data_IF_037411307223
#
_entry.id   IF_037411307223
#
_cell.length_a   1.000
_cell.length_b   1.000
_cell.length_c   1.000
_cell.angle_alpha   90.00
_cell.angle_beta   90.00
_cell.angle_gamma   90.00
#
_symmetry.space_group_name_H-M   'P 1'
#
loop_
_entity.id
_entity.type
_entity.pdbx_description
1 polymer ?
#
# COMPACT_ATOMS: atom_id res chain seq x y z
N UNK A 1 -14.25 -22.70 38.12
CA UNK A 1 -12.93 -21.73 38.15
C UNK A 1 -12.03 -22.29 37.71
N UNK A 2 -11.83 -22.81 36.09
CA UNK A 2 -11.18 -23.77 35.61
C UNK A 2 -9.74 -22.70 35.12
N UNK A 3 -8.45 -23.78 35.85
CA UNK A 3 -7.18 -23.16 35.83
C UNK A 3 -6.15 -23.41 34.24
N UNK A 4 -6.48 -23.40 33.09
CA UNK A 4 -5.81 -24.31 32.32
C UNK A 4 -7.00 -23.80 31.01
N UNK A 5 -6.83 -22.51 30.59
CA UNK A 5 -7.68 -22.05 29.21
C UNK A 5 -7.22 -22.00 28.34
N UNK A 6 -7.05 -23.47 27.65
CA UNK A 6 -6.19 -23.88 26.40
C UNK A 6 -6.84 -23.28 25.68
N UNK A 7 -5.95 -22.27 24.82
CA UNK A 7 -6.16 -21.43 23.56
C UNK A 7 -6.98 -22.45 22.74
N UNK A 8 -7.81 -21.70 22.41
CA UNK A 8 -8.96 -22.04 21.28
C UNK A 8 -8.39 -21.75 19.56
N UNK A 9 -7.52 -23.00 19.19
CA UNK A 9 -6.86 -22.80 18.02
C UNK A 9 -8.36 -23.34 16.94
N UNK A 10 -9.15 -22.22 17.12
CA UNK A 10 -10.25 -21.93 16.01
C UNK A 10 -11.07 -20.73 16.31
N UNK A 11 -9.95 -19.67 15.87
CA UNK A 11 -10.49 -18.63 15.45
C UNK A 11 -10.94 -18.35 14.01
N UNK A 12 -12.43 -18.68 14.44
CA UNK A 12 -13.36 -18.52 12.60
C UNK A 12 -12.75 -17.54 12.03
N UNK A 13 -12.57 -17.68 10.81
CA UNK A 13 -12.47 -16.28 10.06
C UNK A 13 -13.54 -15.02 10.43
N UNK A 14 -12.07 -14.10 10.71
CA UNK A 14 -12.86 -12.93 11.22
C UNK A 14 -13.71 -12.33 10.38
N UNK A 15 -15.10 -12.11 10.92
CA UNK A 15 -16.35 -11.70 10.42
C UNK A 15 -16.04 -10.64 9.58
N UNK A 16 -16.40 -10.66 8.06
CA UNK A 16 -16.66 -9.92 6.87
C UNK A 16 -16.59 -8.05 7.47
N UNK A 17 -17.42 -7.60 8.86
CA UNK A 17 -17.08 -6.39 8.87
C UNK A 17 -15.61 -5.98 9.69
N UNK A 18 -14.98 -7.30 10.13
CA UNK A 18 -13.89 -6.70 10.65
C UNK A 18 -12.97 -6.54 9.31
N UNK A 19 -12.73 -7.77 8.59
CA UNK A 19 -12.10 -7.59 7.07
C UNK A 19 -12.03 -5.98 6.66
N UNK A 20 -13.78 -5.98 6.12
CA UNK A 20 -14.01 -4.32 5.83
C UNK A 20 -13.24 -3.47 6.36
N UNK A 21 -13.26 -3.83 7.58
CA UNK A 21 -12.53 -2.39 8.68
C UNK A 21 -11.34 -2.34 8.26
N UNK A 22 -10.33 -3.61 8.70
CA UNK A 22 -9.08 -3.77 8.29
C UNK A 22 -8.56 -3.16 6.58
N UNK A 23 -9.60 -3.43 5.67
CA UNK A 23 -8.98 -3.17 3.76
C UNK A 23 -9.18 -1.11 4.36
N UNK A 24 -10.52 -0.98 4.99
CA UNK A 24 -10.97 0.58 4.72
C UNK A 24 -9.72 1.88 5.72
N UNK A 25 -9.28 1.15 6.98
CA UNK A 25 -7.40 1.13 7.34
C UNK A 25 -6.35 1.25 6.53
N UNK A 26 -6.32 0.31 5.72
CA UNK A 26 -5.02 0.03 4.67
C UNK A 26 -5.28 1.31 3.89
N UNK A 27 -6.37 1.25 3.46
CA UNK A 27 -6.40 1.76 1.97
C UNK A 27 -6.40 3.13 2.32
N UNK A 28 -6.97 4.10 3.52
CA UNK A 28 -6.73 5.69 4.19
C UNK A 28 -5.31 5.39 4.87
N UNK A 29 -4.48 4.73 5.13
CA UNK A 29 -3.07 4.72 5.28
C UNK A 29 -2.50 5.17 3.75
N UNK A 30 -2.90 3.92 3.31
CA UNK A 30 -2.00 4.11 1.78
C UNK A 30 -2.41 5.58 1.49
N UNK A 31 -3.69 5.87 1.32
CA UNK A 31 -3.85 7.06 0.54
C UNK A 31 -3.32 8.68 1.64
N UNK A 32 -3.19 8.60 2.48
CA UNK A 32 -2.58 9.47 3.34
C UNK A 32 -0.53 9.31 3.18
N UNK A 33 -0.15 8.46 2.48
CA UNK A 33 0.92 8.20 2.58
C UNK A 33 1.38 8.70 1.34
N UNK A 34 0.78 8.36 0.13
CA UNK A 34 0.43 8.95 -1.21
C UNK A 34 0.32 10.34 -1.28
N UNK A 35 -0.62 11.19 -0.95
CA UNK A 35 -1.12 12.53 -0.50
C UNK A 35 0.33 12.90 -0.11
N UNK A 36 0.80 12.79 0.81
CA UNK A 36 1.96 13.42 1.57
C UNK A 36 2.87 13.43 0.43
N UNK A 37 3.42 11.86 -0.32
CA UNK A 37 4.32 11.87 -1.85
C UNK A 37 4.02 12.78 -2.63
N UNK A 38 2.92 12.82 -2.91
CA UNK A 38 2.01 13.78 -3.99
C UNK A 38 2.49 15.27 -3.81
N UNK A 39 2.32 15.92 -2.43
CA UNK A 39 2.48 17.04 -1.89
C UNK A 39 4.13 17.83 -2.23
N UNK A 40 4.75 16.36 -1.94
CA UNK A 40 6.56 16.45 -2.11
C UNK A 40 6.70 16.97 -3.21
N UNK A 41 6.02 15.74 -4.17
CA UNK A 41 6.50 16.30 -5.79
C UNK A 41 5.38 17.62 -6.82
N UNK A 42 4.32 18.01 -5.73
CA UNK A 42 4.06 19.20 -6.43
C UNK A 42 4.62 20.87 -5.94
N UNK A 43 5.62 20.58 -4.86
CA UNK A 43 6.10 21.33 -4.05
C UNK A 43 7.18 21.67 -4.73
N UNK A 44 8.17 20.66 -5.27
CA UNK A 44 9.59 20.07 -5.76
C UNK A 44 9.51 21.47 -7.22
N UNK A 45 8.40 20.42 -8.03
CA UNK A 45 7.81 20.44 -9.17
C UNK A 45 7.91 22.03 -9.37
N UNK A 46 6.47 22.91 -8.88
CA UNK A 46 6.10 23.78 -8.45
C UNK A 46 7.56 24.62 -8.43
N UNK A 47 8.61 25.33 -7.77
CA UNK A 47 9.57 25.81 -7.34
C UNK A 47 10.60 25.29 -7.79
N UNK A 48 10.76 24.33 -7.92
CA UNK A 48 12.46 23.80 -8.24
C UNK A 48 12.23 24.05 -10.44
N UNK A 49 11.12 23.14 -10.47
CA UNK A 49 11.28 22.79 -12.23
C UNK A 49 10.34 24.16 -12.47
N UNK A 50 10.02 25.03 -11.83
CA UNK A 50 8.89 26.17 -12.22
C UNK A 50 8.13 26.14 -13.06
N UNK A 51 7.08 25.03 -12.93
CA UNK A 51 5.70 24.36 -13.39
C UNK A 51 4.59 24.87 -12.73
N UNK A 52 3.78 25.77 -13.66
CA UNK A 52 2.34 26.02 -12.69
C UNK A 52 1.91 24.85 -12.00
N UNK A 53 1.22 25.55 -10.92
CA UNK A 53 0.52 24.19 -9.88
C UNK A 53 -0.33 23.08 -10.98
N UNK A 54 -1.42 23.18 -11.54
CA UNK A 54 -1.32 22.36 -12.50
C UNK A 54 -0.93 21.24 -12.97
N UNK A 55 0.24 21.60 -13.70
CA UNK A 55 1.14 21.07 -14.55
C UNK A 55 1.74 20.64 -13.05
N UNK A 56 2.72 21.12 -12.09
CA UNK A 56 3.57 20.38 -11.00
C UNK A 56 2.56 19.28 -10.58
N UNK A 57 1.46 19.17 -10.41
CA UNK A 57 0.51 17.96 -10.21
C UNK A 57 -0.01 16.91 -11.01
N UNK A 58 0.58 17.35 -12.05
CA UNK A 58 0.47 16.46 -12.97
C UNK A 58 1.34 15.71 -13.10
N UNK A 59 2.48 16.24 -13.30
CA UNK A 59 3.57 15.68 -13.38
C UNK A 59 4.76 15.05 -12.18
N UNK A 60 4.09 15.24 -11.20
CA UNK A 60 4.31 14.86 -9.61
C UNK A 60 2.81 13.50 -9.62
N UNK A 61 1.71 13.15 -9.99
CA UNK A 61 1.00 12.40 -10.26
C UNK A 61 1.81 10.81 -10.91
N UNK A 62 2.30 11.29 -12.27
CA UNK A 62 2.30 10.73 -12.96
C UNK A 62 3.59 9.52 -12.87
N UNK A 63 4.81 10.70 -12.36
CA UNK A 63 6.20 9.79 -11.32
C UNK A 63 5.56 9.09 -9.93
N UNK A 64 4.61 9.51 -9.24
CA UNK A 64 3.82 8.84 -8.37
C UNK A 64 3.49 7.41 -8.64
N UNK A 65 2.67 7.41 -9.83
CA UNK A 65 2.25 6.17 -10.68
C UNK A 65 2.79 5.73 -11.72
N UNK A 66 4.20 6.10 -11.72
CA UNK A 66 5.37 5.09 -12.24
C UNK A 66 5.41 5.07 -13.51
N UNK A 67 5.11 6.36 -13.92
CA UNK A 67 4.89 7.11 -15.48
C UNK A 67 6.14 8.09 -15.50
N UNK A 68 6.48 8.54 -16.50
CA UNK A 68 7.46 9.31 -16.63
C UNK A 68 7.05 10.86 -16.30
N UNK A 69 7.60 11.89 -16.18
CA UNK A 69 7.12 13.76 -16.18
C UNK A 69 6.57 13.86 -17.84
N UNK A 70 5.30 14.54 -18.06
CA UNK A 70 4.94 15.28 -18.95
C UNK A 70 5.71 16.03 -19.62
N UNK A 71 6.05 17.13 -18.83
CA UNK A 71 6.67 18.06 -19.08
C UNK A 71 7.99 18.39 -19.45
N UNK A 72 8.85 18.81 -20.49
CA UNK A 72 9.75 19.13 -20.78
C UNK A 72 10.72 19.61 -19.41
N UNK A 73 11.87 18.76 -18.75
CA UNK A 73 12.58 19.39 -18.04
C UNK A 73 13.98 20.15 -18.50
N UNK A 74 13.37 21.17 -18.77
CA UNK A 74 14.69 22.70 -19.23
C UNK A 74 15.69 22.88 -18.58
N UNK A 75 15.73 22.74 -16.97
CA UNK A 75 17.12 22.76 -15.93
C UNK A 75 17.73 21.58 -15.72
N UNK A 76 19.02 21.79 -14.96
CA UNK A 76 19.68 20.68 -14.53
C UNK A 76 18.98 20.54 -12.65
N UNK A 77 18.55 21.43 -12.49
CA UNK A 77 17.91 20.98 -11.30
C UNK A 77 16.31 20.17 -11.07
N UNK A 78 15.93 20.84 -12.29
CA UNK A 78 14.74 20.01 -12.85
C UNK A 78 14.93 18.57 -12.64
N UNK A 79 15.74 18.06 -13.82
CA UNK A 79 16.53 17.17 -13.97
C UNK A 79 16.89 16.18 -12.19
N UNK A 80 17.55 16.66 -11.79
CA UNK A 80 17.63 15.90 -10.68
C UNK A 80 17.28 15.87 -9.63
N UNK A 81 15.78 16.88 -9.12
CA UNK A 81 15.06 16.80 -8.46
C UNK A 81 13.74 15.33 -9.38
N UNK A 82 13.43 15.60 -10.47
CA UNK A 82 12.73 14.93 -11.16
C UNK A 82 13.38 12.76 -10.89
N UNK A 83 14.48 12.93 -10.60
CA UNK A 83 15.29 11.42 -10.48
C UNK A 83 15.81 10.88 -9.44
N UNK A 84 15.43 12.29 -8.16
CA UNK A 84 15.49 12.17 -7.15
C UNK A 84 13.83 11.16 -6.59
N UNK A 85 13.22 12.44 -6.72
CA UNK A 85 11.64 12.14 -6.87
C UNK A 85 10.93 10.98 -7.45
N UNK A 86 11.47 10.68 -8.83
CA UNK A 86 11.45 9.59 -9.38
C UNK A 86 11.70 7.83 -8.77
N UNK A 87 12.82 8.28 -7.88
CA UNK A 87 13.46 6.84 -6.57
C UNK A 87 12.40 6.71 -5.50
N UNK A 88 12.52 8.07 -4.64
CA UNK A 88 11.31 8.14 -3.73
C UNK A 88 10.13 7.40 -3.94
N UNK A 89 9.22 8.16 -5.26
CA UNK A 89 8.10 7.59 -5.47
C UNK A 89 7.98 6.12 -5.78
N UNK A 90 8.87 5.16 -6.31
CA UNK A 90 8.91 4.05 -7.01
C UNK A 90 8.65 3.71 -5.34
N UNK A 91 9.66 3.89 -4.33
CA UNK A 91 9.56 3.29 -3.55
C UNK A 91 8.24 3.35 -2.66
N UNK A 92 7.68 4.53 -2.57
CA UNK A 92 6.28 4.84 -1.78
C UNK A 92 5.42 4.16 -2.82
N UNK A 93 5.01 4.02 -4.23
CA UNK A 93 4.05 3.04 -4.85
C UNK A 93 4.36 1.87 -4.38
N UNK A 94 5.33 1.00 -4.35
CA UNK A 94 5.70 -0.26 -3.46
C UNK A 94 5.09 -0.24 -2.19
N UNK A 95 5.41 0.25 -1.66
CA UNK A 95 4.58 0.39 -0.35
C UNK A 95 3.80 0.53 -0.03
N UNK A 96 2.71 1.29 -0.48
CA UNK A 96 1.27 1.59 -0.72
C UNK A 96 0.95 0.52 -1.26
N UNK A 97 1.21 -0.21 -2.18
CA UNK A 97 1.01 -1.68 -3.05
C UNK A 97 1.09 -3.03 -1.81
N UNK A 98 2.28 -2.67 -1.08
CA UNK A 98 2.07 -3.85 -0.09
C UNK A 98 1.30 -2.98 1.04
N UNK A 99 0.61 -2.28 1.64
CA UNK A 99 0.08 -2.14 2.75
C UNK A 99 -1.44 -2.76 2.22
N UNK A 100 -2.19 -2.06 0.95
CA UNK A 100 -3.63 -2.45 0.45
C UNK A 100 -3.15 -4.34 0.33
N UNK A 101 -2.59 -5.03 -0.76
CA UNK A 101 -1.95 -5.80 -0.42
C UNK A 101 -2.23 -6.73 0.95
N UNK A 102 -1.59 -6.27 1.47
CA UNK A 102 -1.73 -7.10 3.15
C UNK A 102 -2.83 -7.86 3.67
N UNK A 103 -3.81 -7.31 3.51
CA UNK A 103 -5.29 -7.59 4.52
C UNK A 103 -5.32 -8.63 3.29
N UNK A 104 -5.36 -8.68 2.32
CA UNK A 104 -5.82 -10.13 0.94
C UNK A 104 -4.84 -10.70 1.31
N UNK A 105 -3.55 -10.89 0.97
CA UNK A 105 -2.19 -11.86 1.48
C UNK A 105 -2.67 -12.34 2.75
N UNK A 106 -2.90 -11.68 4.00
CA UNK A 106 -3.40 -12.55 5.29
C UNK A 106 -4.87 -13.09 4.85
N UNK A 107 -5.37 -13.37 4.11
CA UNK A 107 -6.52 -13.30 4.36
C UNK A 107 -6.76 -14.98 3.38
N UNK A 108 -5.65 -14.79 2.32
CA UNK A 108 -5.47 -16.12 1.47
C UNK A 108 -4.70 -17.13 2.61
N UNK A 109 -3.47 -16.25 3.04
CA UNK A 109 -2.87 -17.46 3.70
C UNK A 109 -3.58 -18.10 4.81
N UNK A 110 -4.50 -17.63 5.40
CA UNK A 110 -5.26 -17.97 6.46
C UNK A 110 -6.10 -19.02 6.05
N UNK A 111 -7.09 -18.92 4.60
CA UNK A 111 -8.30 -20.16 3.87
C UNK A 111 -7.12 -21.23 3.89
N UNK A 112 -5.71 -21.10 2.91
CA UNK A 112 -4.89 -22.47 2.66
C UNK A 112 -4.46 -22.70 4.16
N UNK A 113 -4.48 -22.31 5.43
CA UNK A 113 -4.09 -23.12 6.42
C UNK A 113 -5.07 -23.55 7.05
N UNK A 114 -6.59 -23.35 6.93
CA UNK A 114 -7.56 -23.77 7.53
C UNK A 114 -7.59 -25.42 6.70
N UNK A 115 -7.86 -25.09 5.19
CA UNK A 115 -7.65 -26.16 4.49
C UNK A 115 -6.88 -27.43 4.61
N UNK A 116 -5.30 -26.98 4.67
CA UNK A 116 -4.83 -28.36 5.45
C UNK A 116 -5.06 -28.65 6.62
N UNK A 117 -5.77 -28.28 7.76
CA UNK A 117 -5.72 -28.71 9.19
C UNK A 117 -7.02 -29.33 9.23
N UNK A 118 -7.80 -28.66 8.18
CA UNK A 118 -9.68 -29.46 7.92
C UNK A 118 -9.61 -31.12 7.64
N UNK A 119 -8.71 -30.92 6.34
CA UNK A 119 -8.02 -32.12 5.40
C UNK A 119 -7.27 -33.21 6.46
N UNK A 120 -6.70 -32.63 7.51
CA UNK A 120 -5.68 -33.16 8.36
C UNK A 120 -6.78 -33.73 9.40
N UNK A 121 -7.55 -33.30 9.80
CA UNK A 121 -8.45 -33.28 10.86
C UNK A 121 -9.70 -34.35 10.76
N UNK A 122 -9.89 -34.64 9.21
CA UNK A 122 -11.08 -35.45 8.68
C UNK A 122 -10.51 -36.97 8.69
N UNK A 123 -8.69 -37.05 8.19
CA UNK A 123 -8.36 -38.60 8.17
C UNK A 123 -8.15 -39.29 9.86
N UNK A 124 -7.82 -38.07 10.16
CA UNK A 124 -7.59 -38.86 11.90
C UNK A 124 -8.39 -39.09 12.83
N UNK A 125 -9.83 -39.20 11.87
CA UNK A 125 -11.05 -38.94 12.66
C UNK A 125 -11.69 -40.43 11.79
N UNK A 126 -11.33 -41.30 11.18
CA UNK A 126 -11.51 -42.37 9.64
C UNK A 126 -10.37 -43.40 10.14
#
# INVERSE_FOLDING_TARGET
MDPYGLERRHQKLAPLPVFLRRVAVSLLIAAALASVALCIGIAGYHWIADLPWIDALLNASMILGGMGPVDPLLSKNAKLFAAAYALFSGLIFIGVMGIVSAPLAHRMLHHFHIDENDLKNRRDKK
#
